data_IF_140342621609
#
_entry.id   IF_140342621609
#
_cell.length_a   1.000
_cell.length_b   1.000
_cell.length_c   1.000
_cell.angle_alpha   90.00
_cell.angle_beta   90.00
_cell.angle_gamma   90.00
#
_symmetry.space_group_name_H-M   'P 1'
#
loop_
_entity.id
_entity.type
_entity.pdbx_description
1 polymer ?
#
# COMPACT_ATOMS: atom_id res chain seq x y z
N UNK A 1 -7.29 1.35 28.86
CA UNK A 1 -7.45 2.29 27.23
C UNK A 1 -6.23 1.68 26.88
N UNK A 2 -6.66 1.06 25.98
CA UNK A 2 -5.63 0.46 24.86
C UNK A 2 -4.83 1.63 24.25
N UNK A 3 -3.45 1.79 23.96
CA UNK A 3 -2.89 2.61 23.00
C UNK A 3 -3.32 2.29 21.61
N UNK A 4 -4.53 3.00 20.51
CA UNK A 4 -3.96 2.25 19.52
C UNK A 4 -2.78 2.66 19.14
N UNK A 5 -2.53 1.29 18.16
CA UNK A 5 -1.50 0.71 17.80
C UNK A 5 -0.81 1.94 16.84
N UNK A 6 -0.78 2.88 16.32
CA UNK A 6 -0.82 3.78 15.45
C UNK A 6 0.61 3.30 14.80
N UNK A 7 0.78 2.62 13.69
CA UNK A 7 1.65 2.76 13.26
C UNK A 7 1.75 3.90 12.56
N UNK A 8 3.18 4.00 12.17
CA UNK A 8 4.02 4.98 11.87
C UNK A 8 3.69 5.70 10.03
N UNK A 9 3.92 6.39 9.55
CA UNK A 9 3.65 6.92 7.86
C UNK A 9 4.55 6.13 7.40
N UNK A 10 5.89 5.76 8.21
CA UNK A 10 7.06 5.64 7.29
C UNK A 10 6.80 4.00 7.04
N UNK A 11 6.47 3.03 8.35
CA UNK A 11 5.47 1.29 8.64
C UNK A 11 4.40 1.34 7.35
N UNK A 12 3.89 2.05 7.40
CA UNK A 12 2.39 1.91 6.39
C UNK A 12 2.72 1.54 5.15
N UNK A 13 3.65 2.70 4.75
CA UNK A 13 4.39 2.46 3.22
C UNK A 13 5.15 1.36 2.68
N UNK A 14 6.15 1.02 3.66
CA UNK A 14 6.65 -0.62 3.81
C UNK A 14 5.46 -1.59 3.63
N UNK A 15 4.34 -1.91 4.59
CA UNK A 15 3.55 -2.91 4.73
C UNK A 15 2.64 -2.90 3.59
N UNK A 16 2.26 -1.70 2.95
CA UNK A 16 1.96 -1.52 1.35
C UNK A 16 2.76 -1.83 0.03
N UNK A 17 3.56 -1.51 0.09
CA UNK A 17 5.04 -2.00 -0.54
C UNK A 17 5.33 -3.97 -0.58
N UNK A 18 5.17 -4.19 0.11
CA UNK A 18 5.34 -5.42 0.64
C UNK A 18 4.18 -6.62 0.47
N UNK A 19 2.56 -6.05 0.61
CA UNK A 19 1.23 -6.42 0.08
C UNK A 19 1.50 -6.38 -1.83
N UNK A 20 1.78 -5.41 -2.02
CA UNK A 20 1.83 -5.69 -3.41
C UNK A 20 2.78 -6.47 -4.55
N UNK A 21 3.95 -6.65 -3.71
CA UNK A 21 5.09 -7.47 -4.02
C UNK A 21 3.92 -8.96 -3.93
N UNK A 22 3.71 -9.08 -2.59
CA UNK A 22 2.95 -10.62 -2.29
C UNK A 22 1.90 -11.02 -3.24
N UNK A 23 1.30 -9.82 -3.84
CA UNK A 23 -0.16 -9.73 -4.52
C UNK A 23 0.57 -10.41 -6.17
N UNK A 24 1.28 -9.22 -6.54
CA UNK A 24 1.90 -9.74 -7.52
C UNK A 24 3.04 -11.20 -8.17
N UNK A 25 3.38 -11.31 -7.04
CA UNK A 25 3.76 -13.10 -7.05
C UNK A 25 2.66 -14.13 -6.41
N UNK A 26 1.64 -13.29 -6.09
CA UNK A 26 1.02 -14.96 -5.94
C UNK A 26 -0.20 -14.87 -7.24
N UNK A 27 -0.68 -13.49 -8.11
CA UNK A 27 -1.10 -13.51 -9.78
C UNK A 27 -0.11 -14.24 -10.57
N UNK A 28 1.05 -14.35 -10.37
CA UNK A 28 2.19 -14.97 -11.07
C UNK A 28 2.08 -16.66 -11.00
N UNK A 29 1.64 -17.08 -9.76
CA UNK A 29 1.80 -18.34 -9.11
C UNK A 29 0.66 -18.85 -9.25
N UNK A 30 -0.57 -18.29 -9.35
CA UNK A 30 -1.59 -19.21 -9.53
C UNK A 30 -2.23 -19.59 -11.00
N UNK A 31 -2.39 -21.20 -11.38
CA UNK A 31 -2.78 -21.52 -12.34
C UNK A 31 -3.86 -21.05 -13.32
N UNK A 32 -5.06 -20.66 -12.06
CA UNK A 32 -6.23 -19.91 -12.88
C UNK A 32 -5.94 -18.20 -12.31
N UNK A 33 -5.88 -17.63 -13.25
CA UNK A 33 -6.07 -15.63 -12.91
C UNK A 33 -7.34 -15.63 -11.53
N UNK A 34 -7.48 -16.21 -10.18
CA UNK A 34 -7.83 -14.80 -9.70
C UNK A 34 -7.78 -13.36 -10.23
N UNK A 35 -8.62 -12.57 -10.73
CA UNK A 35 -8.36 -11.27 -10.87
C UNK A 35 -8.03 -10.37 -9.88
N UNK A 36 -6.88 -10.66 -9.60
CA UNK A 36 -6.69 -9.65 -7.87
C UNK A 36 -6.15 -7.85 -8.47
N UNK A 37 -5.94 -7.64 -9.91
CA UNK A 37 -6.00 -6.39 -10.51
C UNK A 37 -6.97 -5.40 -10.01
N UNK A 38 -7.81 -5.49 -9.34
CA UNK A 38 -8.77 -4.73 -8.93
C UNK A 38 -8.32 -4.27 -7.31
N UNK A 39 -7.74 -5.22 -6.93
CA UNK A 39 -6.72 -5.45 -5.13
C UNK A 39 -5.78 -4.78 -5.55
N UNK A 40 -4.84 -4.77 -6.47
CA UNK A 40 -3.75 -4.33 -7.05
C UNK A 40 -3.86 -2.85 -7.10
N UNK A 41 -5.11 -2.71 -8.25
CA UNK A 41 -5.00 -1.08 -8.54
C UNK A 41 -5.31 -0.13 -7.02
N UNK A 42 -6.54 -0.72 -6.51
CA UNK A 42 -6.65 -0.02 -5.34
C UNK A 42 -6.00 -0.46 -4.24
N UNK A 43 -4.46 -0.34 -3.89
CA UNK A 43 -3.54 -0.52 -3.37
C UNK A 43 -2.87 0.64 -4.05
N UNK A 44 -2.07 0.21 -5.34
CA UNK A 44 -1.63 1.18 -6.48
C UNK A 44 -2.04 3.00 -6.14
N UNK A 45 -3.51 2.95 -5.87
CA UNK A 45 -4.29 4.49 -5.80
C UNK A 45 -3.77 4.72 -4.15
N UNK A 46 -4.11 3.71 -3.66
CA UNK A 46 -3.91 4.33 -2.06
C UNK A 46 -2.14 4.67 -1.67
N UNK A 47 -1.48 3.93 -2.45
CA UNK A 47 0.04 4.23 -2.22
C UNK A 47 0.33 5.94 -2.97
N UNK A 48 -0.52 5.96 -4.06
CA UNK A 48 -0.07 7.38 -4.45
C UNK A 48 -0.18 8.71 -3.93
N UNK A 49 -1.66 8.07 -3.83
CA UNK A 49 -2.75 9.22 -2.83
C UNK A 49 -1.80 9.48 -1.20
N UNK A 50 -1.48 8.20 -0.63
CA UNK A 50 -0.31 8.79 0.58
C UNK A 50 1.28 9.69 0.38
N UNK A 51 1.95 9.20 -0.81
CA UNK A 51 2.87 10.17 -1.17
C UNK A 51 2.51 11.10 -1.48
N UNK A 52 1.11 11.50 -2.46
CA UNK A 52 0.79 13.23 -2.71
C UNK A 52 0.64 14.27 -0.61
N UNK A 53 0.18 13.18 -0.25
CA UNK A 53 -0.43 13.30 1.45
C UNK A 53 1.08 13.93 2.04
N UNK A 54 2.18 13.19 1.40
CA UNK A 54 3.41 13.85 2.17
C UNK A 54 4.28 14.82 1.38
N UNK A 55 4.17 14.65 0.04
CA UNK A 55 5.07 15.90 -0.36
C UNK A 55 4.06 17.10 -0.06
N UNK A 56 3.21 16.97 -0.06
CA UNK A 56 2.21 18.61 0.49
C UNK A 56 2.74 18.60 2.13
N UNK A 57 3.18 17.69 2.83
CA UNK A 57 3.54 18.46 3.99
C UNK A 57 5.03 18.65 4.37
N UNK A 58 5.49 18.11 3.10
CA UNK A 58 7.14 18.64 2.91
C UNK A 58 7.42 20.21 2.16
N UNK A 59 5.87 20.60 1.84
CA UNK A 59 6.38 21.89 0.59
C UNK A 59 5.52 23.16 1.52
N UNK A 60 5.09 23.05 3.09
CA UNK A 60 4.71 24.49 3.82
C UNK A 60 5.86 24.69 5.08
N UNK A 61 7.06 24.43 5.02
CA UNK A 61 8.50 24.49 5.82
C UNK A 61 8.99 25.65 5.21
#
# INVERSE_FOLDING_TARGET
MSPRNSWSSNRVKIELEDALETLDRLENHLLEPLTLTESIGELETTLALYDQLTETESTDG
#
